data_IF_056430251916
#
_entry.id   IF_056430251916
#
_cell.length_a   1.000
_cell.length_b   1.000
_cell.length_c   1.000
_cell.angle_alpha   90.00
_cell.angle_beta   90.00
_cell.angle_gamma   90.00
#
_symmetry.space_group_name_H-M   'P 1'
#
loop_
_entity.id
_entity.type
_entity.pdbx_description
1 polymer ?
#
# COMPACT_ATOMS: atom_id res chain seq x y z
N UNK A 1 57.73 -67.30 -24.66
CA UNK A 1 57.77 -66.76 -25.64
C UNK A 1 55.70 -66.20 -25.52
N UNK A 2 55.20 -64.90 -25.21
CA UNK A 2 54.43 -64.53 -25.44
C UNK A 2 53.33 -63.26 -24.45
N UNK A 3 53.79 -61.70 -24.91
CA UNK A 3 53.22 -60.99 -23.66
C UNK A 3 51.52 -61.24 -24.15
N UNK A 4 50.76 -60.92 -23.52
CA UNK A 4 49.65 -59.98 -23.42
C UNK A 4 49.13 -59.13 -21.93
N UNK A 5 48.88 -57.95 -22.01
CA UNK A 5 48.88 -56.88 -21.21
C UNK A 5 46.76 -56.87 -21.25
N UNK A 6 46.14 -57.07 -20.29
CA UNK A 6 44.88 -56.50 -20.55
C UNK A 6 44.42 -55.37 -18.87
N UNK A 7 44.06 -54.31 -18.76
CA UNK A 7 43.41 -53.53 -17.62
C UNK A 7 41.63 -54.30 -17.70
N UNK A 8 41.49 -54.25 -16.55
CA UNK A 8 40.25 -53.37 -15.78
C UNK A 8 39.69 -53.23 -14.85
N UNK A 9 39.88 -52.38 -14.19
CA UNK A 9 39.71 -52.25 -12.65
C UNK A 9 38.06 -51.08 -12.82
N UNK A 10 37.28 -51.71 -12.12
CA UNK A 10 35.98 -50.66 -12.21
C UNK A 10 35.62 -51.50 -10.17
N UNK A 11 35.83 -50.97 -9.21
CA UNK A 11 35.11 -50.62 -7.70
C UNK A 11 33.88 -50.19 -7.67
N UNK A 12 33.10 -50.97 -6.87
CA UNK A 12 31.34 -50.93 -7.14
C UNK A 12 31.55 -49.48 -6.32
N UNK A 13 30.66 -48.56 -6.61
CA UNK A 13 29.92 -47.59 -5.50
C UNK A 13 28.41 -47.63 -5.53
N UNK A 14 27.74 -47.45 -4.52
CA UNK A 14 26.29 -47.64 -4.19
C UNK A 14 26.31 -46.52 -4.23
N UNK A 15 24.83 -46.22 -5.31
CA UNK A 15 23.22 -45.24 -5.04
C UNK A 15 23.38 -44.37 -3.48
N UNK A 16 23.44 -43.47 -3.53
CA UNK A 16 22.98 -42.52 -2.95
C UNK A 16 22.90 -41.09 -3.83
N UNK A 17 21.50 -40.88 -3.66
CA UNK A 17 20.85 -39.87 -4.57
C UNK A 17 20.83 -38.20 -3.80
N UNK A 18 21.12 -37.49 -4.27
CA UNK A 18 21.33 -36.22 -3.62
C UNK A 18 20.04 -35.75 -3.84
N UNK A 19 19.47 -35.40 -2.78
CA UNK A 19 18.13 -34.04 -2.96
C UNK A 19 18.36 -32.97 -2.74
N UNK A 20 18.60 -32.42 -3.72
CA UNK A 20 18.49 -30.94 -3.98
C UNK A 20 17.12 -30.27 -3.43
N UNK A 21 17.60 -29.70 -1.64
CA UNK A 21 16.23 -28.94 -1.69
C UNK A 21 16.33 -27.74 -2.09
N UNK A 22 15.75 -27.14 -3.21
CA UNK A 22 15.54 -25.89 -3.27
C UNK A 22 14.76 -25.18 -2.74
N UNK A 23 15.45 -24.70 -1.43
CA UNK A 23 14.60 -23.65 -0.84
C UNK A 23 14.04 -22.42 -0.98
N UNK A 24 13.31 -22.35 -1.29
CA UNK A 24 12.65 -20.81 -1.61
C UNK A 24 12.89 -20.00 -0.87
N UNK A 25 14.07 -19.17 -1.00
CA UNK A 25 14.15 -17.98 -0.08
C UNK A 25 12.94 -17.23 0.06
N UNK A 26 11.47 -17.09 -0.17
CA UNK A 26 11.28 -15.94 0.08
C UNK A 26 11.55 -15.15 1.06
N UNK A 27 12.18 -13.82 0.17
CA UNK A 27 12.43 -12.94 0.71
C UNK A 27 11.12 -11.85 0.98
N UNK A 28 11.00 -11.96 2.73
CA UNK A 28 10.02 -10.97 2.66
C UNK A 28 10.72 -9.17 2.50
N UNK A 29 10.32 -9.04 1.35
CA UNK A 29 9.88 -7.48 1.18
C UNK A 29 8.88 -6.97 1.91
N UNK A 30 9.69 -6.17 2.97
CA UNK A 30 9.00 -5.35 3.83
C UNK A 30 8.59 -3.91 2.68
N UNK A 31 7.47 -4.38 1.88
CA UNK A 31 6.78 -3.06 1.60
C UNK A 31 6.64 -1.96 1.96
N UNK A 32 7.95 -0.96 1.92
CA UNK A 32 7.92 0.40 2.38
C UNK A 32 6.43 1.08 1.49
N UNK A 33 5.08 0.91 2.04
CA UNK A 33 4.47 1.60 1.89
C UNK A 33 4.28 2.92 2.23
N UNK A 34 4.88 3.76 0.89
CA UNK A 34 5.37 5.53 1.20
C UNK A 34 3.69 5.20 0.81
N UNK A 35 2.80 5.75 2.03
CA UNK A 35 2.00 6.94 1.74
C UNK A 35 2.11 8.09 1.32
N UNK A 36 1.72 8.07 -0.09
CA UNK A 36 1.61 9.29 -0.88
C UNK A 36 0.39 10.25 -0.74
N UNK A 37 0.40 11.58 -0.94
CA UNK A 37 -0.49 12.33 -0.71
C UNK A 37 -1.44 12.49 -1.70
N UNK A 38 -2.34 12.59 -1.58
CA UNK A 38 -3.57 12.45 -2.71
C UNK A 38 -4.14 13.90 -2.56
N UNK A 39 -4.47 14.49 -3.83
CA UNK A 39 -5.02 15.67 -4.07
C UNK A 39 -6.29 15.75 -4.34
N UNK A 40 -7.01 16.18 -4.23
CA UNK A 40 -8.50 16.38 -4.88
C UNK A 40 -8.92 17.85 -4.76
N UNK A 41 -10.02 18.24 -6.23
CA UNK A 41 -10.66 19.73 -6.11
C UNK A 41 -12.42 19.21 -6.25
N UNK A 42 -12.75 19.68 -5.72
CA UNK A 42 -14.59 19.37 -5.55
C UNK A 42 -14.80 20.95 -5.50
N UNK A 43 -16.17 20.86 -6.78
CA UNK A 43 -17.19 22.02 -7.20
C UNK A 43 -18.12 21.79 -6.19
N UNK A 44 -19.06 22.82 -6.72
CA UNK A 44 -20.33 23.05 -6.02
C UNK A 44 -20.66 22.04 -5.76
N UNK A 45 -21.70 21.50 -4.76
CA UNK A 45 -22.55 20.56 -4.62
C UNK A 45 -21.61 19.45 -5.08
N UNK A 46 -20.64 19.15 -4.96
CA UNK A 46 -19.64 17.89 -5.21
C UNK A 46 -19.03 17.02 -3.88
N UNK A 47 -19.42 15.73 -3.56
CA UNK A 47 -19.28 15.52 -2.16
C UNK A 47 -18.26 13.81 -2.39
N UNK A 48 -17.33 13.92 -1.78
CA UNK A 48 -16.20 12.89 -1.86
C UNK A 48 -16.01 12.04 -0.76
N UNK A 49 -16.51 10.91 -0.58
CA UNK A 49 -16.18 9.60 0.35
C UNK A 49 -14.85 9.18 0.50
N UNK A 50 -14.35 9.91 1.91
CA UNK A 50 -12.84 9.50 1.98
C UNK A 50 -12.52 8.46 2.19
N UNK A 51 -11.47 7.33 1.55
CA UNK A 51 -11.19 5.91 1.59
C UNK A 51 -10.58 5.65 3.11
N UNK A 52 -11.11 4.59 3.64
CA UNK A 52 -10.62 4.27 4.98
C UNK A 52 -8.75 3.88 4.84
N UNK A 53 -8.40 4.14 3.77
CA UNK A 53 -6.69 3.83 3.69
C UNK A 53 -6.47 5.36 3.99
N UNK A 54 -6.99 6.07 4.13
CA UNK A 54 -6.21 7.71 4.60
C UNK A 54 -6.72 7.99 6.11
N UNK A 55 -5.61 8.43 6.67
CA UNK A 55 -5.94 8.82 7.74
C UNK A 55 -6.06 10.24 8.39
N UNK A 56 -5.38 11.44 7.23
CA UNK A 56 -5.42 12.88 8.01
C UNK A 56 -5.81 13.63 6.44
N UNK A 57 -6.60 14.51 7.02
CA UNK A 57 -6.92 15.52 5.84
C UNK A 57 -6.61 16.87 5.83
N UNK A 58 -6.13 17.63 5.09
CA UNK A 58 -5.98 19.27 4.86
C UNK A 58 -6.53 19.75 3.58
N UNK A 59 -7.22 21.28 4.27
CA UNK A 59 -8.31 21.73 3.17
C UNK A 59 -6.54 22.56 2.91
N UNK A 60 -6.46 22.65 1.29
CA UNK A 60 -5.72 23.47 1.12
C UNK A 60 -6.18 24.72 0.22
N UNK A 61 -7.12 24.34 -0.19
CA UNK A 61 -8.08 26.25 -0.76
C UNK A 61 -9.23 25.85 -0.69
N UNK A 62 -10.02 26.85 -0.24
CA UNK A 62 -11.96 26.84 -0.23
C UNK A 62 -12.14 26.27 1.66
N UNK A 63 -13.09 26.50 1.28
CA UNK A 63 -14.34 25.89 3.00
C UNK A 63 -14.59 24.48 2.86
N UNK A 64 -14.33 23.37 3.90
CA UNK A 64 -14.99 22.43 3.85
C UNK A 64 -15.79 21.92 5.10
N UNK A 65 -16.87 21.03 4.63
CA UNK A 65 -17.86 20.60 5.26
C UNK A 65 -17.61 19.19 5.79
N UNK A 66 -17.06 18.97 6.27
CA UNK A 66 -16.59 17.27 6.52
C UNK A 66 -17.76 16.44 7.61
N UNK A 67 -18.44 15.44 6.87
CA UNK A 67 -18.95 14.69 8.27
C UNK A 67 -18.04 13.31 8.55
N UNK A 68 -17.86 13.28 9.95
CA UNK A 68 -16.68 11.99 10.63
C UNK A 68 -18.02 11.28 11.59
N UNK A 69 -17.78 10.04 11.79
CA UNK A 69 -18.18 9.48 12.66
C UNK A 69 -19.75 10.50 13.52
N UNK A 70 -20.30 10.74 12.31
CA UNK A 70 -21.97 10.91 12.49
C UNK A 70 -21.83 12.50 12.97
N UNK A 71 -20.44 13.38 13.55
CA UNK A 71 -20.13 15.17 13.48
C UNK A 71 -19.94 15.55 12.49
N UNK A 72 -20.80 16.95 12.21
CA UNK A 72 -19.80 17.66 11.07
C UNK A 72 -19.30 18.90 11.86
N UNK A 73 -18.01 19.38 11.20
CA UNK A 73 -16.69 19.84 10.99
C UNK A 73 -16.73 20.87 9.79
N UNK A 74 -16.49 22.16 9.91
CA UNK A 74 -16.45 23.01 9.24
C UNK A 74 -15.05 23.45 9.05
N UNK A 75 -13.84 23.27 8.20
CA UNK A 75 -12.68 23.44 8.32
C UNK A 75 -12.39 24.37 7.39
N UNK A 76 -11.60 25.11 7.30
CA UNK A 76 -11.25 26.22 6.78
C UNK A 76 -9.44 25.95 5.77
N UNK A 77 -9.16 27.20 4.59
CA UNK A 77 -7.99 26.58 4.23
C UNK A 77 -7.34 27.28 5.08
N UNK A 78 -5.67 25.56 5.01
CA UNK A 78 -4.52 25.44 6.39
C UNK A 78 -5.06 24.34 7.50
N UNK A 79 -6.23 24.91 7.45
CA UNK A 79 -6.56 23.61 8.59
C UNK A 79 -6.65 22.29 8.43
N UNK A 80 -6.23 21.16 9.33
CA UNK A 80 -5.90 19.69 9.07
C UNK A 80 -6.49 18.99 10.07
N UNK A 81 -7.72 17.55 9.76
CA UNK A 81 -7.85 16.98 10.93
C UNK A 81 -7.65 15.41 10.57
N UNK A 82 -7.30 14.71 11.31
CA UNK A 82 -7.25 13.48 11.58
C UNK A 82 -8.66 12.71 11.21
N UNK A 83 -9.06 11.63 10.46
CA UNK A 83 -9.85 11.05 10.04
C UNK A 83 -9.62 9.89 10.47
N UNK A 84 -10.34 9.51 11.41
CA UNK A 84 -10.53 8.11 12.37
C UNK A 84 -11.75 7.42 11.61
N UNK A 85 -11.40 7.06 10.55
CA UNK A 85 -12.57 6.26 10.23
C UNK A 85 -12.88 4.57 10.26
N UNK A 86 -12.29 4.06 11.18
CA UNK A 86 -11.97 2.78 11.35
C UNK A 86 -13.65 2.40 11.19
N UNK A 87 -14.17 2.97 11.41
CA UNK A 87 -15.70 2.49 11.75
C UNK A 87 -16.63 3.37 10.33
N UNK A 88 -16.72 4.73 10.27
CA UNK A 88 -17.19 5.71 9.80
C UNK A 88 -17.12 6.01 8.33
N UNK A 89 -17.91 6.11 7.54
CA UNK A 89 -17.12 6.68 6.50
C UNK A 89 -17.17 8.19 6.48
N UNK A 90 -16.12 8.87 6.11
CA UNK A 90 -15.55 10.66 5.89
C UNK A 90 -16.58 10.93 4.98
N UNK A 91 -16.93 11.94 5.33
CA UNK A 91 -17.61 12.72 3.57
C UNK A 91 -17.50 13.85 3.75
N UNK A 92 -16.98 14.45 2.18
CA UNK A 92 -16.05 16.20 2.36
C UNK A 92 -17.06 16.44 0.97
N UNK A 93 -17.68 17.77 1.29
CA UNK A 93 -18.10 18.73 0.45
C UNK A 93 -17.46 20.05 0.41
N UNK A 94 -17.48 20.82 -0.78
CA UNK A 94 -17.67 22.29 -1.07
C UNK A 94 -18.15 22.95 0.21
N UNK A 95 -18.16 24.22 1.19
CA UNK A 95 -19.09 24.67 1.21
C UNK A 95 -19.05 26.47 0.84
N UNK A 96 -20.07 27.10 0.30
CA UNK A 96 -20.52 27.88 -0.29
C UNK A 96 -19.60 28.20 -1.81
N UNK A 97 -19.34 29.39 -2.91
CA UNK A 97 -19.41 29.32 -4.04
C UNK A 97 -17.71 29.45 -4.70
N UNK A 98 -16.94 28.78 -3.77
CA UNK A 98 -15.22 28.48 -3.93
C UNK A 98 -14.72 26.96 -4.44
N UNK A 99 -14.18 26.77 -5.31
CA UNK A 99 -13.68 25.72 -5.50
C UNK A 99 -13.20 24.84 -3.94
N UNK A 100 -12.91 23.49 -3.62
CA UNK A 100 -12.10 23.38 -2.30
C UNK A 100 -11.53 22.26 -2.64
N UNK A 101 -10.21 22.61 -2.43
CA UNK A 101 -8.78 21.58 -2.90
C UNK A 101 -8.44 20.94 -1.69
N UNK A 102 -8.39 19.75 -1.35
CA UNK A 102 -7.84 18.76 -0.50
C UNK A 102 -6.93 17.94 -0.35
N UNK A 103 -5.92 17.64 0.08
CA UNK A 103 -5.53 16.69 0.53
C UNK A 103 -5.33 15.90 1.30
N UNK A 104 -5.13 14.77 1.32
CA UNK A 104 -5.30 13.14 1.74
C UNK A 104 -4.46 12.38 2.31
N UNK A 105 -4.10 12.09 3.62
CA UNK A 105 -3.33 10.82 3.50
C UNK A 105 -3.50 9.82 4.43
#
# INVERSE_FOLDING_TARGET
>A
MRLVTSNALILLFPLSTLLTLVGSYSKKVKANSQVMPRRFTLGNGEVFRIPHAYQELQVLSGIAWLTIGGRDLILHSGEKVEVESKKDVAIISSLGNMRLIVEVL
#
